data_IF_850624061341
#
_entry.id   IF_850624061341
#
_cell.length_a   1.000
_cell.length_b   1.000
_cell.length_c   1.000
_cell.angle_alpha   90.00
_cell.angle_beta   90.00
_cell.angle_gamma   90.00
#
_symmetry.space_group_name_H-M   'P 1'
#
loop_
_entity.id
_entity.type
_entity.pdbx_description
1 polymer ?
#
# COMPACT_ATOMS: atom_id res chain seq x y z
N UNK A 1 -12.17 -10.25 -26.48
CA UNK A 1 -11.41 -9.59 -25.71
C UNK A 1 -10.82 -10.15 -24.54
N UNK A 2 -9.57 -10.38 -24.86
CA UNK A 2 -9.05 -11.20 -23.66
C UNK A 2 -9.22 -10.61 -22.09
N UNK A 3 -9.52 -11.08 -21.32
CA UNK A 3 -9.86 -10.87 -19.83
C UNK A 3 -8.84 -10.43 -19.46
N UNK A 4 -8.57 -9.07 -18.88
CA UNK A 4 -6.94 -8.10 -18.39
C UNK A 4 -7.14 -8.68 -17.01
N UNK A 5 -5.85 -9.20 -16.84
CA UNK A 5 -5.73 -9.81 -15.29
C UNK A 5 -5.88 -8.91 -14.25
N UNK A 6 -6.87 -9.12 -13.40
CA UNK A 6 -7.19 -8.26 -12.20
C UNK A 6 -6.25 -9.00 -10.94
N UNK A 7 -5.67 -8.29 -10.15
CA UNK A 7 -4.90 -8.17 -9.37
C UNK A 7 -5.22 -7.67 -7.97
N UNK A 8 -4.55 -8.15 -7.23
CA UNK A 8 -5.03 -7.49 -5.78
C UNK A 8 -3.83 -7.64 -4.80
N UNK A 9 -3.08 -6.47 -4.74
CA UNK A 9 -1.54 -6.33 -4.04
C UNK A 9 -1.79 -5.82 -2.97
N UNK A 10 -2.53 -5.71 -2.56
CA UNK A 10 -2.77 -4.71 -0.37
C UNK A 10 -4.04 -5.57 -0.26
N UNK A 11 -3.55 -6.88 0.84
CA UNK A 11 -4.50 -7.18 1.63
C UNK A 11 -3.99 -7.94 2.98
N UNK A 12 -4.82 -7.97 4.05
CA UNK A 12 -4.56 -8.32 4.96
C UNK A 12 -5.38 -9.16 5.82
N UNK A 13 -4.40 -10.28 6.24
CA UNK A 13 -5.08 -11.91 7.00
C UNK A 13 -4.92 -11.13 8.43
N UNK A 14 -5.57 -12.42 9.38
CA UNK A 14 -5.71 -12.31 10.16
C UNK A 14 -4.28 -12.29 11.52
N UNK A 15 -3.05 -12.30 10.64
CA UNK A 15 -2.13 -11.87 11.20
C UNK A 15 -1.30 -10.43 11.48
N UNK A 16 -2.43 -9.65 10.90
CA UNK A 16 -2.46 -8.54 10.90
C UNK A 16 -3.25 -7.91 12.69
N UNK A 17 -2.69 -6.91 13.09
CA UNK A 17 -3.81 -6.85 14.23
C UNK A 17 -5.22 -6.50 14.08
N UNK A 18 -5.49 -6.14 12.92
CA UNK A 18 -6.51 -5.65 12.19
C UNK A 18 -7.67 -6.11 11.10
N UNK A 19 -6.67 -7.61 10.82
CA UNK A 19 -7.23 -7.98 10.19
C UNK A 19 -8.16 -9.60 10.46
N UNK A 20 -9.01 -9.46 9.88
CA UNK A 20 -10.22 -9.97 10.24
C UNK A 20 -10.49 -11.68 9.92
N UNK A 21 -9.55 -12.27 8.90
CA UNK A 21 -9.98 -13.45 8.20
C UNK A 21 -8.36 -14.37 8.19
N UNK A 22 -8.64 -15.37 8.30
CA UNK A 22 -7.26 -16.25 7.81
C UNK A 22 -7.25 -15.86 6.23
N UNK A 23 -5.54 -15.66 5.90
CA UNK A 23 -5.09 -16.08 4.70
C UNK A 23 -5.95 -16.93 3.61
N UNK A 24 -6.30 -18.35 3.68
CA UNK A 24 -7.16 -19.35 3.22
C UNK A 24 -8.12 -18.47 2.59
N UNK A 25 -9.64 -18.21 3.32
CA UNK A 25 -10.58 -17.43 3.07
C UNK A 25 -10.56 -15.77 2.53
N UNK A 26 -9.34 -15.07 2.33
CA UNK A 26 -9.31 -13.81 1.40
C UNK A 26 -8.22 -14.28 0.51
N UNK A 27 -8.02 -15.92 0.12
CA UNK A 27 -7.53 -16.74 -1.47
C UNK A 27 -8.56 -17.39 -2.04
N UNK A 28 -9.90 -17.20 -1.02
CA UNK A 28 -10.81 -18.31 -1.71
C UNK A 28 -11.68 -16.70 -2.18
N UNK A 29 -12.07 -16.30 -1.59
CA UNK A 29 -12.31 -14.84 -1.98
C UNK A 29 -11.63 -14.21 -3.60
N UNK A 30 -10.82 -13.95 -3.69
CA UNK A 30 -9.74 -14.12 -4.65
C UNK A 30 -9.90 -14.83 -5.55
N UNK A 31 -10.43 -16.27 -5.71
CA UNK A 31 -10.81 -17.14 -6.75
C UNK A 31 -12.02 -16.72 -7.18
N UNK A 32 -12.91 -16.62 -5.97
CA UNK A 32 -14.19 -16.38 -6.58
C UNK A 32 -14.33 -15.01 -7.44
N UNK A 33 -13.87 -13.88 -7.00
CA UNK A 33 -13.64 -12.90 -7.63
C UNK A 33 -13.13 -13.25 -9.07
N UNK A 34 -12.39 -13.83 -9.58
CA UNK A 34 -11.31 -13.91 -10.80
C UNK A 34 -10.25 -13.62 -10.76
N UNK A 35 -9.77 -13.40 -9.60
CA UNK A 35 -8.31 -12.39 -9.66
C UNK A 35 -6.81 -13.04 -10.20
N UNK A 36 -6.07 -13.35 -10.80
CA UNK A 36 -5.17 -13.69 -11.42
C UNK A 36 -4.27 -13.48 -9.90
N UNK A 37 -4.17 -12.64 -9.53
CA UNK A 37 -2.85 -12.57 -7.71
C UNK A 37 -3.20 -11.69 -6.86
N UNK A 38 -3.06 -12.25 -5.67
CA UNK A 38 -3.40 -12.24 -4.63
C UNK A 38 -2.20 -11.39 -3.73
N UNK A 39 -2.07 -10.46 -3.17
CA UNK A 39 -0.47 -10.16 -2.21
C UNK A 39 -1.13 -9.93 -0.72
N UNK A 40 -0.66 -10.92 -0.18
CA UNK A 40 -1.07 -10.72 1.17
C UNK A 40 0.08 -9.87 1.79
N UNK A 41 -0.28 -8.98 2.73
CA UNK A 41 0.56 -7.82 2.65
C UNK A 41 0.44 -7.21 4.25
N UNK A 42 0.44 -8.37 5.15
CA UNK A 42 0.38 -8.01 6.58
C UNK A 42 1.07 -7.16 7.11
N UNK A 43 0.94 -6.03 8.33
CA UNK A 43 1.24 -4.98 8.84
C UNK A 43 3.05 -5.46 9.63
N UNK A 44 3.90 -4.62 9.80
CA UNK A 44 4.48 -4.35 10.39
C UNK A 44 5.17 -3.20 10.59
N UNK A 45 4.50 -2.71 11.74
CA UNK A 45 5.30 -1.27 12.21
C UNK A 45 6.23 -1.13 13.04
N UNK A 46 7.71 -0.41 12.73
CA UNK A 46 8.59 -0.59 12.84
C UNK A 46 8.42 0.12 14.50
N UNK A 47 8.01 1.06 14.54
CA UNK A 47 7.73 1.94 16.09
C UNK A 47 7.32 1.35 17.03
N UNK A 48 6.57 -0.20 16.45
CA UNK A 48 5.98 -0.79 17.39
C UNK A 48 6.19 -1.88 17.59
N UNK A 49 7.67 -2.53 16.91
CA UNK A 49 8.24 -3.86 16.54
C UNK A 49 8.09 -4.18 17.32
N UNK A 50 8.28 -4.48 18.94
CA UNK A 50 8.71 -5.32 19.75
C UNK A 50 7.40 -5.56 20.67
N UNK A 51 6.30 -4.26 21.08
CA UNK A 51 5.67 -4.33 21.78
C UNK A 51 4.70 -5.08 21.04
N UNK A 52 4.66 -5.35 19.30
CA UNK A 52 3.37 -5.93 19.14
C UNK A 52 3.86 -7.29 18.27
N UNK A 53 5.40 -7.84 18.95
CA UNK A 53 6.13 -9.09 18.56
C UNK A 53 5.80 -9.23 16.94
N UNK A 54 5.84 -7.95 16.08
CA UNK A 54 6.01 -8.14 14.52
C UNK A 54 7.30 -9.38 14.09
N UNK A 55 8.05 -9.37 14.84
CA UNK A 55 9.52 -10.37 14.56
C UNK A 55 8.70 -12.37 14.44
N UNK A 56 7.39 -12.57 15.18
CA UNK A 56 6.83 -13.31 14.84
C UNK A 56 5.60 -13.23 13.84
N UNK A 57 4.93 -12.54 14.33
CA UNK A 57 3.72 -11.92 13.67
C UNK A 57 3.91 -12.38 11.99
N UNK A 58 5.15 -11.47 11.38
CA UNK A 58 5.42 -11.88 10.05
C UNK A 58 5.73 -13.07 9.46
N UNK A 59 6.75 -13.73 10.74
CA UNK A 59 7.11 -15.36 9.90
C UNK A 59 5.61 -16.31 10.39
N UNK A 60 4.84 -16.02 10.94
CA UNK A 60 3.75 -16.75 11.39
C UNK A 60 2.63 -16.63 10.03
N UNK A 61 2.75 -14.90 9.12
CA UNK A 61 2.34 -14.67 8.13
C UNK A 61 2.91 -15.00 6.97
N UNK A 62 3.72 -15.10 6.89
CA UNK A 62 4.58 -15.66 5.73
C UNK A 62 4.79 -17.31 5.39
N UNK A 63 4.66 -17.96 6.63
CA UNK A 63 4.30 -19.21 6.75
C UNK A 63 2.83 -19.59 6.04
N UNK A 64 2.21 -19.28 6.55
CA UNK A 64 0.51 -19.42 6.09
C UNK A 64 0.54 -18.68 4.63
N UNK A 65 0.58 -17.92 4.53
CA UNK A 65 1.06 -17.74 2.62
C UNK A 65 1.48 -18.49 2.09
N UNK A 66 2.97 -18.92 2.45
CA UNK A 66 3.15 -19.74 1.50
C UNK A 66 2.63 -21.67 1.71
N UNK A 67 1.97 -21.86 2.43
CA UNK A 67 1.02 -22.87 2.46
C UNK A 67 -0.22 -22.58 1.68
N UNK A 68 -0.93 -21.37 1.37
CA UNK A 68 -2.08 -20.94 0.48
C UNK A 68 -1.64 -21.25 -0.71
N UNK A 69 -0.08 -20.24 -1.18
CA UNK A 69 0.21 -20.55 -2.24
C UNK A 69 0.26 -22.29 -2.73
N UNK A 70 0.69 -22.78 -2.12
CA UNK A 70 0.45 -24.55 -2.73
C UNK A 70 -0.48 -24.64 -2.98
N UNK A 71 -1.91 -24.19 -1.91
CA UNK A 71 -3.25 -24.54 -1.94
C UNK A 71 -3.74 -24.27 -3.33
N UNK A 72 -3.62 -22.90 -3.54
CA UNK A 72 -4.40 -22.01 -4.50
C UNK A 72 -3.22 -22.49 -5.92
N UNK A 73 -1.99 -23.00 -6.07
CA UNK A 73 -1.09 -22.78 -7.11
C UNK A 73 -1.96 -22.94 -8.52
N UNK A 74 -3.02 -23.72 -8.76
CA UNK A 74 -3.65 -23.90 -10.08
C UNK A 74 -4.88 -23.15 -10.57
N UNK A 75 -4.78 -22.13 -9.49
CA UNK A 75 -6.03 -21.11 -9.61
C UNK A 75 -6.07 -19.63 -9.10
N UNK A 76 -4.58 -19.49 -8.66
CA UNK A 76 -4.53 -17.79 -7.89
C UNK A 76 -3.07 -17.65 -7.97
N UNK A 77 -2.50 -17.00 -8.21
CA UNK A 77 -1.00 -16.68 -7.69
C UNK A 77 -1.00 -15.44 -6.60
N UNK A 78 -0.69 -16.42 -5.17
CA UNK A 78 -0.82 -16.47 -4.43
C UNK A 78 0.91 -15.38 -4.17
N UNK A 79 1.08 -13.92 -3.55
CA UNK A 79 2.21 -13.46 -2.97
C UNK A 79 2.53 -13.04 -1.97
N UNK A 80 3.64 -13.54 -1.66
CA UNK A 80 4.52 -13.06 -0.16
C UNK A 80 4.39 -12.16 0.37
N UNK A 81 3.94 -11.46 0.78
CA UNK A 81 4.71 -9.73 0.95
C UNK A 81 4.39 -9.30 2.43
N UNK A 82 4.52 -7.55 2.59
CA UNK A 82 4.31 -7.13 3.84
C UNK A 82 4.10 -5.67 3.85
N UNK A 83 3.25 -5.13 4.78
CA UNK A 83 3.10 -3.80 4.74
C UNK A 83 4.09 -3.06 5.89
N UNK A 84 5.37 -2.58 5.26
CA UNK A 84 6.29 -2.08 6.56
C UNK A 84 6.12 -1.01 7.06
N UNK A 85 5.35 -0.31 7.44
CA UNK A 85 5.28 0.92 8.57
C UNK A 85 5.96 1.53 8.73
N UNK A 86 6.42 2.60 8.99
CA UNK A 86 7.34 3.92 9.39
C UNK A 86 8.76 3.59 9.73
N UNK A 87 9.28 2.89 8.17
CA UNK A 87 10.38 2.08 8.07
C UNK A 87 11.86 3.38 9.24
N UNK A 88 11.46 4.46 8.42
CA UNK A 88 13.21 5.66 8.86
C UNK A 88 12.58 5.78 10.34
N UNK A 89 11.74 5.33 11.15
CA UNK A 89 12.04 5.50 12.27
C UNK A 89 12.60 4.70 13.14
N UNK A 90 12.42 3.71 12.90
CA UNK A 90 13.68 1.80 13.09
C UNK A 90 14.32 1.30 12.46
N UNK A 91 15.36 1.84 11.70
CA UNK A 91 16.12 1.64 10.35
C UNK A 91 16.38 0.15 11.04
N UNK A 92 16.73 -0.54 12.10
CA UNK A 92 17.41 -1.91 12.12
C UNK A 92 16.51 -2.55 11.98
N UNK A 93 15.31 -2.43 12.61
CA UNK A 93 14.09 -3.49 12.32
C UNK A 93 13.74 -3.32 11.25
N UNK A 94 13.51 -2.26 10.19
CA UNK A 94 13.01 -2.09 8.89
C UNK A 94 14.63 -2.91 7.88
N UNK A 95 15.25 -2.96 8.14
CA UNK A 95 16.84 -3.51 7.37
C UNK A 95 16.12 -5.23 7.44
N UNK A 96 15.61 -5.34 8.88
CA UNK A 96 15.31 -7.01 9.03
C UNK A 96 14.26 -7.30 8.32
N UNK A 97 13.30 -6.52 8.57
CA UNK A 97 11.84 -6.82 7.01
C UNK A 97 12.72 -6.64 5.60
N UNK A 98 13.08 -6.18 5.36
CA UNK A 98 13.72 -5.76 4.00
C UNK A 98 14.71 -7.20 3.43
N UNK A 99 15.43 -7.60 4.20
CA UNK A 99 15.67 -8.52 3.91
C UNK A 99 15.25 -10.23 4.68
N UNK A 100 13.62 -10.40 4.56
CA UNK A 100 12.75 -11.22 4.77
C UNK A 100 12.83 -12.15 4.12
N UNK A 101 12.66 -11.64 2.77
CA UNK A 101 13.01 -13.17 1.44
C UNK A 101 11.38 -13.01 1.29
N UNK A 102 10.52 -11.85 1.31
CA UNK A 102 9.32 -12.00 1.17
C UNK A 102 9.43 -11.66 -0.88
N UNK A 103 7.89 -11.61 -1.43
CA UNK A 103 7.68 -11.40 -3.07
C UNK A 103 7.88 -9.71 -3.03
N UNK A 104 7.12 -9.10 -2.45
CA UNK A 104 6.62 -7.87 -2.49
C UNK A 104 7.02 -6.83 -1.22
N UNK A 105 7.09 -5.62 -1.40
CA UNK A 105 7.13 -4.90 0.32
C UNK A 105 6.35 -3.47 -0.32
N UNK A 106 5.62 -2.87 0.94
CA UNK A 106 4.53 -1.77 0.64
C UNK A 106 5.18 -1.01 1.39
N UNK A 107 5.91 0.36 1.39
CA UNK A 107 6.46 0.99 2.35
C UNK A 107 5.61 2.36 2.37
N UNK A 108 5.16 2.41 4.03
CA UNK A 108 4.07 3.16 4.33
C UNK A 108 4.36 4.08 5.56
N UNK A 109 3.64 4.90 5.72
CA UNK A 109 3.65 6.03 6.85
C UNK A 109 2.01 6.36 7.20
N UNK A 110 1.84 5.73 8.36
CA UNK A 110 0.28 5.23 9.10
C UNK A 110 0.68 6.82 10.27
N UNK A 111 1.99 7.12 11.24
CA UNK A 111 2.11 7.76 11.82
C UNK A 111 3.16 8.65 11.72
N UNK A 112 3.24 10.29 12.03
CA UNK A 112 4.72 10.74 13.02
C UNK A 112 5.09 10.16 13.22
N UNK A 113 6.47 10.60 13.34
CA UNK A 113 8.09 10.24 14.78
C UNK A 113 6.95 10.45 16.43
N UNK A 114 6.79 10.06 16.87
CA UNK A 114 6.51 9.97 18.29
C UNK A 114 4.82 10.98 18.34
N UNK A 115 4.36 10.37 17.53
CA UNK A 115 2.59 10.40 17.82
C UNK A 115 1.64 9.35 17.31
N UNK A 116 0.57 9.20 17.39
CA UNK A 116 -0.37 8.29 16.87
C UNK A 116 -0.49 8.16 15.77
N UNK A 117 -0.71 7.19 15.27
CA UNK A 117 -1.89 7.27 14.12
C UNK A 117 -2.95 7.88 13.85
N UNK A 118 -2.76 8.65 12.46
CA UNK A 118 -3.69 9.60 11.93
C UNK A 118 -4.89 8.97 12.37
N UNK A 119 -5.03 7.54 12.15
CA UNK A 119 -6.77 7.23 12.67
C UNK A 119 -6.85 7.73 14.41
N UNK A 120 -6.01 8.48 14.90
CA UNK A 120 -6.29 8.50 16.55
C UNK A 120 -6.16 9.89 16.72
N UNK A 121 -5.88 10.26 16.14
CA UNK A 121 -5.50 12.08 16.30
C UNK A 121 -7.13 13.33 16.41
N UNK A 122 -6.81 13.80 17.43
CA UNK A 122 -7.93 14.85 17.63
C UNK A 122 -7.90 15.90 16.96
N UNK A 123 -8.44 16.03 15.61
CA UNK A 123 -8.36 17.12 14.40
C UNK A 123 -8.99 18.01 14.83
N UNK A 124 -9.56 18.39 16.20
CA UNK A 124 -10.15 19.41 16.86
C UNK A 124 -9.19 20.22 17.08
N UNK A 125 -8.06 19.47 17.66
CA UNK A 125 -6.72 20.61 18.57
C UNK A 125 -5.46 20.61 17.46
N UNK A 126 -5.74 19.63 16.22
CA UNK A 126 -4.90 19.63 14.95
C UNK A 126 -4.67 20.84 14.09
N UNK A 127 -3.39 21.21 14.12
CA UNK A 127 -3.33 22.33 12.60
C UNK A 127 -2.76 21.27 11.51
N UNK A 128 -4.22 21.30 10.62
CA UNK A 128 -3.64 20.23 9.76
C UNK A 128 -3.19 20.19 8.32
N UNK A 129 -2.30 21.95 8.17
CA UNK A 129 -1.50 22.39 7.51
C UNK A 129 -0.09 21.79 7.67
N UNK A 130 0.29 22.31 8.55
CA UNK A 130 1.64 21.57 9.33
C UNK A 130 1.94 20.08 9.04
N UNK A 131 0.78 19.56 9.70
CA UNK A 131 0.49 18.20 10.19
C UNK A 131 1.02 17.55 8.90
N UNK A 132 0.24 17.97 7.37
CA UNK A 132 0.79 17.53 6.15
C UNK A 132 1.79 17.79 5.70
N UNK A 133 2.62 19.00 5.88
CA UNK A 133 4.18 19.03 6.03
C UNK A 133 4.83 18.35 6.09
N UNK A 134 4.75 17.87 7.78
CA UNK A 134 5.45 17.01 8.49
C UNK A 134 5.69 15.53 8.15
N UNK A 135 4.40 15.49 7.22
CA UNK A 135 3.53 13.99 7.01
C UNK A 135 4.58 13.79 5.65
N UNK A 136 4.14 14.56 4.42
CA UNK A 136 5.07 14.35 3.35
C UNK A 136 6.94 14.61 3.79
N UNK A 137 7.16 15.44 4.69
CA UNK A 137 8.66 15.12 4.47
C UNK A 137 9.57 14.08 5.30
N UNK A 138 8.21 13.38 5.68
CA UNK A 138 8.65 11.87 6.85
C UNK A 138 8.30 11.34 5.31
N UNK A 139 7.20 10.97 4.84
CA UNK A 139 7.21 10.16 3.31
C UNK A 139 8.63 10.66 2.65
N UNK A 140 8.94 11.66 2.08
CA UNK A 140 9.96 11.97 1.21
C UNK A 140 11.54 11.45 1.91
N UNK A 141 11.63 11.55 3.13
CA UNK A 141 12.39 10.25 4.06
C UNK A 141 12.34 8.51 3.71
N UNK A 142 11.11 8.30 3.87
CA UNK A 142 11.01 6.85 3.30
C UNK A 142 11.59 6.72 2.06
N UNK A 143 10.93 7.45 0.90
CA UNK A 143 11.42 7.37 -0.50
C UNK A 143 12.50 7.55 -0.48
N UNK A 144 13.16 7.85 0.06
CA UNK A 144 14.59 8.34 -0.08
C UNK A 144 15.73 7.24 0.26
N UNK A 145 14.85 6.57 1.55
CA UNK A 145 15.72 4.99 1.77
C UNK A 145 15.44 4.32 1.29
N UNK A 146 13.74 4.02 0.34
CA UNK A 146 13.87 3.16 -1.05
C UNK A 146 14.24 1.50 -1.08
N UNK A 147 14.10 0.96 0.93
CA UNK A 147 14.50 -0.35 0.45
C UNK A 147 12.61 -1.42 0.63
N UNK A 148 12.00 -0.35 0.01
CA UNK A 148 10.51 -1.31 -0.50
C UNK A 148 10.66 -1.18 -1.73
N UNK A 149 9.28 -1.72 -2.39
CA UNK A 149 8.94 -1.87 -4.10
C UNK A 149 8.19 -1.03 -4.65
N UNK A 150 6.94 -0.41 -3.54
CA UNK A 150 5.98 0.65 -3.61
C UNK A 150 5.68 1.64 -2.54
N UNK A 151 5.15 2.61 -2.68
CA UNK A 151 4.58 3.36 -1.85
C UNK A 151 3.58 3.32 -1.59
N UNK A 152 2.76 2.95 -0.65
CA UNK A 152 1.82 2.60 -0.45
C UNK A 152 1.00 4.22 -0.19
N UNK A 153 -0.22 4.16 -0.50
CA UNK A 153 -1.40 5.00 -0.03
C UNK A 153 -1.34 6.58 0.08
N UNK A 154 -0.09 7.01 -0.81
CA UNK A 154 0.49 8.46 -0.87
C UNK A 154 -0.10 9.34 0.28
N UNK A 155 -1.57 9.40 0.16
CA UNK A 155 -2.51 10.73 0.70
C UNK A 155 -3.17 9.77 1.71
N UNK A 156 -2.86 9.16 2.77
CA UNK A 156 -3.11 8.20 3.55
C UNK A 156 -3.82 9.16 4.68
N UNK A 157 -3.16 10.38 5.44
CA UNK A 157 -3.85 11.33 6.26
C UNK A 157 -5.23 11.96 5.82
N UNK A 158 -5.53 12.20 4.32
CA UNK A 158 -6.43 12.20 4.22
C UNK A 158 -7.98 11.64 4.14
N UNK A 159 -7.78 10.03 3.99
CA UNK A 159 -8.68 9.26 5.03
C UNK A 159 -9.35 9.78 5.99
N UNK A 160 -8.87 10.61 6.72
CA UNK A 160 -9.42 10.81 7.97
C UNK A 160 -9.86 12.35 8.17
N UNK A 161 -9.23 13.25 7.60
CA UNK A 161 -8.83 15.08 7.39
C UNK A 161 -10.53 14.89 6.40
N UNK A 162 -9.83 14.45 5.39
CA UNK A 162 -11.09 14.85 4.30
C UNK A 162 -12.50 14.56 4.51
N UNK A 163 -11.84 13.03 4.52
CA UNK A 163 -13.42 11.86 4.52
C UNK A 163 -14.28 11.87 5.79
N UNK A 164 -13.44 11.92 7.25
CA UNK A 164 -14.42 11.50 8.39
C UNK A 164 -14.44 12.89 8.82
N UNK A 165 -13.85 13.93 9.09
CA UNK A 165 -13.62 14.90 9.46
C UNK A 165 -14.55 16.04 8.62
N UNK A 166 -14.32 16.12 7.00
CA UNK A 166 -14.73 17.13 6.61
C UNK A 166 -13.66 18.34 6.26
N UNK A 167 -12.85 18.28 6.63
CA UNK A 167 -11.88 19.64 6.42
C UNK A 167 -11.51 19.05 5.19
N UNK A 168 -11.32 20.48 4.43
CA UNK A 168 -10.82 20.30 3.19
C UNK A 168 -9.42 20.64 2.75
N UNK A 169 -8.78 19.77 1.63
CA UNK A 169 -7.53 20.14 1.79
C UNK A 169 -7.13 20.28 0.48
N UNK A 170 -6.15 21.37 -0.58
CA UNK A 170 -5.89 21.73 -1.02
C UNK A 170 -4.22 21.03 -1.71
N UNK A 171 -4.34 19.55 -2.37
CA UNK A 171 -2.94 19.33 -2.32
C UNK A 171 -1.92 19.94 -3.43
N UNK A 172 -2.47 20.90 -3.80
CA UNK A 172 -1.37 21.84 -4.55
C UNK A 172 -0.32 22.60 -4.23
N UNK A 173 -0.39 22.47 -2.73
CA UNK A 173 0.75 23.03 -1.66
C UNK A 173 1.44 22.76 -1.54
N UNK A 174 0.90 21.45 -1.59
CA UNK A 174 2.47 20.05 -1.02
C UNK A 174 2.81 19.64 -2.83
N UNK A 175 2.72 20.47 -3.92
CA UNK A 175 3.00 19.98 -5.04
C UNK A 175 4.81 19.63 -5.28
N UNK A 176 4.86 20.61 -4.71
CA UNK A 176 6.54 20.83 -4.76
C UNK A 176 7.31 19.23 -4.14
N UNK A 177 6.97 19.22 -2.89
CA UNK A 177 7.18 18.17 -1.81
C UNK A 177 6.48 16.32 -2.43
N UNK A 178 5.80 16.47 -2.94
CA UNK A 178 5.52 14.99 -3.96
C UNK A 178 5.93 15.10 -4.88
N UNK A 179 6.25 15.81 -5.73
CA UNK A 179 7.40 15.89 -6.69
C UNK A 179 8.49 15.34 -6.46
N UNK A 180 9.12 16.02 -5.15
CA UNK A 180 10.49 15.63 -4.80
C UNK A 180 10.12 13.35 -4.02
N UNK A 181 9.06 13.49 -3.89
CA UNK A 181 8.93 12.11 -3.29
C UNK A 181 8.75 11.07 -4.43
N UNK A 182 8.53 11.42 -5.75
CA UNK A 182 7.86 11.03 -6.99
C UNK A 182 9.56 10.71 -7.54
N UNK A 183 10.33 11.53 -7.61
CA UNK A 183 11.71 11.23 -8.15
C UNK A 183 12.47 10.45 -7.26
N UNK A 184 12.61 10.66 -6.00
CA UNK A 184 13.18 9.99 -5.15
C UNK A 184 12.69 8.27 -5.46
N UNK A 185 11.24 7.86 -5.35
CA UNK A 185 11.06 6.75 -5.86
C UNK A 185 11.72 6.28 -7.42
N UNK A 186 11.26 7.01 -8.29
CA UNK A 186 11.83 6.80 -9.31
C UNK A 186 13.39 6.15 -9.37
N UNK A 187 14.17 7.06 -8.34
CA UNK A 187 15.89 7.64 -8.54
C UNK A 187 16.19 5.75 -7.88
N UNK A 188 15.31 5.28 -7.13
CA UNK A 188 15.44 3.83 -6.40
C UNK A 188 14.93 3.10 -6.56
N UNK A 189 14.11 3.53 -7.72
CA UNK A 189 13.65 1.83 -8.84
C UNK A 189 12.28 1.65 -8.12
N UNK A 190 11.72 2.54 -7.18
CA UNK A 190 10.55 1.99 -6.19
C UNK A 190 8.96 2.88 -7.56
N UNK A 191 8.29 2.41 -6.81
CA UNK A 191 7.02 2.74 -7.38
C UNK A 191 6.05 3.17 -6.04
N UNK A 192 4.76 3.15 -6.83
CA UNK A 192 3.37 3.66 -6.34
C UNK A 192 2.55 2.63 -6.13
N UNK A 193 1.94 2.76 -5.04
CA UNK A 193 0.19 1.91 -5.29
C UNK A 193 -1.19 2.83 -5.52
N UNK A 194 -1.92 2.61 -6.15
CA UNK A 194 -3.53 2.87 -6.18
C UNK A 194 -4.03 2.00 -5.16
N UNK A 195 -3.89 2.80 -4.20
CA UNK A 195 -5.02 2.38 -2.92
C UNK A 195 -6.26 2.67 -3.12
N UNK A 196 -7.68 1.74 -3.05
CA UNK A 196 -8.82 1.59 -3.56
C UNK A 196 -9.44 1.62 -2.02
N UNK A 197 -9.15 1.51 -1.50
CA UNK A 197 -9.58 1.21 0.35
C UNK A 197 -11.01 2.54 0.63
N UNK A 198 -10.63 3.64 0.16
CA UNK A 198 -11.35 4.81 0.04
C UNK A 198 -12.56 4.98 -0.59
N UNK A 199 -12.56 4.40 -1.81
CA UNK A 199 -13.51 4.20 -2.53
C UNK A 199 -14.93 3.74 -1.52
N UNK A 200 -14.77 3.16 -0.63
CA UNK A 200 -15.49 2.07 0.02
C UNK A 200 -16.09 3.16 1.23
N UNK A 201 -14.90 4.03 1.45
CA UNK A 201 -15.16 5.09 2.73
C UNK A 201 -15.56 6.29 2.54
N UNK A 202 -16.01 7.40 3.60
CA UNK A 202 -16.53 8.72 3.74
C UNK A 202 -15.73 9.18 2.31
N UNK A 203 -14.29 9.22 2.21
CA UNK A 203 -13.48 9.98 1.00
C UNK A 203 -13.86 10.24 -0.01
N UNK A 204 -14.12 8.73 -0.66
CA UNK A 204 -15.18 8.76 -2.04
C UNK A 204 -14.02 8.58 -3.08
N UNK A 205 -12.65 8.65 -3.17
CA UNK A 205 -11.77 8.27 -3.81
C UNK A 205 -10.62 7.36 -3.55
N UNK A 206 -9.74 6.96 -4.85
CA UNK A 206 -8.13 6.34 -4.43
C UNK A 206 -7.10 7.41 -3.67
N UNK A 207 -5.97 6.90 -3.18
CA UNK A 207 -5.31 7.37 -2.53
C UNK A 207 -3.69 6.69 -3.36
N UNK A 208 -2.92 7.43 -3.96
CA UNK A 208 -3.61 8.98 -4.70
C UNK A 208 -4.73 8.64 -5.29
N UNK A 209 -4.94 10.24 -5.75
CA UNK A 209 -5.90 10.40 -6.61
C UNK A 209 -5.83 10.54 -8.64
N UNK A 210 -6.46 10.90 -9.56
CA UNK A 210 -5.65 11.18 -10.55
C UNK A 210 -4.61 12.34 -11.09
N UNK A 211 -5.06 12.83 -10.53
CA UNK A 211 -3.56 14.27 -11.05
C UNK A 211 -2.51 13.56 -10.62
N UNK A 212 -2.16 12.75 -8.98
CA UNK A 212 -1.03 12.82 -8.50
C UNK A 212 -0.69 11.35 -9.32
N UNK A 213 -1.50 10.14 -9.64
CA UNK A 213 -1.15 9.27 -10.57
C UNK A 213 -0.10 9.75 -12.09
N UNK A 214 -0.98 10.78 -12.83
CA UNK A 214 -0.49 11.12 -13.99
C UNK A 214 0.59 12.59 -13.68
N UNK A 215 0.88 12.82 -12.58
CA UNK A 215 1.96 13.56 -12.14
C UNK A 215 3.20 12.93 -12.26
N UNK A 216 2.95 11.54 -11.15
CA UNK A 216 4.33 10.50 -11.36
C UNK A 216 4.28 10.25 -12.60
N UNK A 217 3.69 9.83 -13.58
CA UNK A 217 3.65 8.85 -14.89
C UNK A 217 4.79 10.29 -15.49
N UNK A 218 4.27 11.62 -15.79
CA UNK A 218 4.83 12.35 -16.20
C UNK A 218 6.38 13.02 -16.10
N UNK A 219 6.72 12.65 -14.61
CA UNK A 219 7.74 12.59 -14.15
C UNK A 219 8.70 11.26 -14.46
N UNK A 220 8.43 10.40 -15.24
CA UNK A 220 8.96 8.81 -15.54
C UNK A 220 8.40 7.63 -14.69
N UNK A 221 7.35 8.22 -14.20
CA UNK A 221 7.51 6.82 -13.10
C UNK A 221 6.52 5.60 -14.00
N UNK A 222 6.92 4.34 -13.78
CA UNK A 222 6.71 3.36 -14.72
C UNK A 222 5.85 2.20 -13.44
N UNK A 223 6.66 2.10 -12.48
CA UNK A 223 6.09 1.06 -11.59
C UNK A 223 5.14 1.09 -10.39
N UNK A 224 3.90 0.59 -10.98
CA UNK A 224 2.83 1.43 -10.27
C UNK A 224 1.96 -0.23 -10.07
N UNK A 225 1.43 -0.28 -8.81
CA UNK A 225 0.15 -1.06 -8.54
C UNK A 225 -1.03 -0.94 -8.34
N UNK A 226 -1.81 -1.75 -7.54
CA UNK A 226 -2.96 -1.56 -7.61
C UNK A 226 -3.67 -2.31 -6.29
N UNK A 227 -3.82 -1.93 -4.81
CA UNK A 227 -4.46 -2.50 -3.51
C UNK A 227 -6.14 -2.48 -3.25
N UNK A 228 -6.60 -3.09 -2.66
CA UNK A 228 -7.79 -2.85 -2.18
C UNK A 228 -7.86 -2.50 -0.50
N UNK A 229 -6.52 -2.90 -0.15
CA UNK A 229 -6.03 -2.45 1.35
C UNK A 229 -7.18 -3.11 2.02
N UNK A 230 -7.50 -4.87 1.83
CA UNK A 230 -8.71 -5.60 2.53
C UNK A 230 -8.69 -5.70 3.32
N UNK A 231 -9.01 -6.09 4.39
CA UNK A 231 -9.03 -6.36 5.76
C UNK A 231 -9.81 -7.41 6.13
N UNK A 232 -10.33 -8.10 5.03
CA UNK A 232 -11.45 -9.02 5.61
C UNK A 232 -12.12 -9.46 4.08
N UNK A 233 -12.06 -10.50 3.94
CA UNK A 233 -12.38 -11.77 2.81
C UNK A 233 -13.93 -11.07 1.55
N UNK A 234 -14.62 -9.83 2.22
CA UNK A 234 -15.90 -9.23 1.68
C UNK A 234 -15.10 -7.98 0.53
N UNK A 235 -13.64 -7.63 1.05
CA UNK A 235 -13.52 -6.31 0.66
C UNK A 235 -12.37 -7.11 -0.80
N UNK A 236 -11.48 -8.07 -0.83
CA UNK A 236 -10.36 -8.29 -1.41
C UNK A 236 -10.95 -8.54 -2.45
N UNK A 237 -10.57 -7.55 -3.81
CA UNK A 237 -10.79 -7.09 -4.95
C UNK A 237 -11.53 -5.62 -4.84
N UNK A 238 -11.77 -5.22 -3.89
CA UNK A 238 -12.73 -3.76 -4.18
C UNK A 238 -11.97 -3.01 -4.68
N UNK A 239 -12.83 -2.73 -5.53
CA UNK A 239 -12.13 -1.00 -6.59
C UNK A 239 -10.68 -1.43 -7.05
N UNK A 240 -10.41 -2.39 -7.60
CA UNK A 240 -9.43 -3.07 -8.44
C UNK A 240 -9.62 -2.51 -10.17
N UNK A 241 -10.93 -2.27 -10.58
CA UNK A 241 -11.37 -2.18 -11.80
C UNK A 241 -10.87 -0.38 -11.76
N UNK A 242 -11.60 0.59 -10.78
CA UNK A 242 -11.92 1.14 -10.79
C UNK A 242 -10.26 1.92 -10.65
N UNK A 243 -9.52 1.31 -9.59
CA UNK A 243 -7.76 1.52 -9.53
C UNK A 243 -7.66 1.47 -11.27
N UNK A 244 -7.37 0.71 -12.12
CA UNK A 244 -7.04 0.07 -13.23
C UNK A 244 -7.65 1.24 -14.47
N UNK A 245 -9.07 1.03 -14.05
CA UNK A 245 -9.39 2.48 -15.18
C UNK A 245 -8.36 4.27 -14.78
N UNK A 246 -8.32 4.22 -13.93
CA UNK A 246 -7.23 5.35 -12.97
C UNK A 246 -6.41 5.38 -13.76
N UNK A 247 -5.35 4.20 -13.97
CA UNK A 247 -4.22 3.95 -14.06
C UNK A 247 -4.35 4.52 -15.31
N UNK A 248 -4.90 3.53 -16.68
CA UNK A 248 -5.94 3.90 -18.01
C UNK A 248 -5.54 5.62 -18.24
N UNK A 249 -6.38 5.84 -17.53
CA UNK A 249 -6.69 7.52 -17.20
C UNK A 249 -5.45 8.56 -17.11
N UNK A 250 -4.68 8.05 -16.66
CA UNK A 250 -3.11 8.46 -16.14
C UNK A 250 -2.36 8.05 -17.11
N UNK A 251 -2.33 7.34 -18.32
CA UNK A 251 -1.80 7.11 -19.22
C UNK A 251 -0.58 5.69 -19.26
N UNK A 252 -1.22 4.64 -17.86
CA UNK A 252 -0.77 3.60 -18.00
C UNK A 252 -1.04 2.56 -18.95
N UNK A 253 0.15 1.57 -19.77
CA UNK A 253 -0.63 0.81 -19.93
C UNK A 253 -0.45 -0.69 -19.49
N UNK A 254 0.77 -0.74 -18.40
CA UNK A 254 0.60 -1.77 -17.86
C UNK A 254 1.13 -1.66 -15.88
N UNK A 255 0.58 -2.47 -15.15
CA UNK A 255 0.47 -2.38 -14.06
C UNK A 255 1.70 -3.33 -13.57
N UNK A 256 2.09 -3.46 -12.25
CA UNK A 256 3.24 -4.20 -11.68
C UNK A 256 2.74 -4.96 -10.63
N UNK A 257 3.10 -6.35 -10.33
CA UNK A 257 3.41 -7.29 -9.37
C UNK A 257 4.64 -7.77 -9.35
N UNK A 258 4.89 -8.20 -8.34
CA UNK A 258 6.73 -8.52 -7.94
C UNK A 258 6.65 -9.93 -7.60
N UNK A 259 7.66 -10.62 -7.90
CA UNK A 259 8.32 -12.00 -7.49
C UNK A 259 9.81 -11.61 -6.73
N UNK A 260 9.89 -12.24 -5.95
CA UNK A 260 11.13 -11.78 -4.85
C UNK A 260 11.68 -10.35 -5.32
N UNK A 261 10.92 -9.60 -4.85
CA UNK A 261 11.23 -7.97 -5.16
C UNK A 261 11.37 -7.63 -6.36
N UNK A 262 11.43 -8.22 -7.59
CA UNK A 262 11.85 -8.22 -8.93
C UNK A 262 10.30 -7.69 -9.77
N UNK A 263 10.45 -6.49 -9.99
CA UNK A 263 8.98 -6.16 -11.02
C UNK A 263 8.63 -6.79 -12.12
N UNK A 264 7.01 -7.11 -12.22
CA UNK A 264 6.87 -8.02 -13.40
C UNK A 264 5.90 -7.28 -14.25
N UNK A 265 5.85 -6.72 -15.15
CA UNK A 265 4.55 -6.14 -16.07
C UNK A 265 3.90 -6.49 -16.04
N UNK A 266 2.58 -6.14 -16.55
CA UNK A 266 1.12 -6.50 -16.88
C UNK A 266 0.31 -6.20 -17.54
N UNK A 267 0.16 -6.19 -18.97
CA UNK A 267 -0.76 -5.34 -19.74
C UNK A 267 -1.95 -4.85 -18.93
N UNK A 268 -2.61 -4.21 -19.38
CA UNK A 268 -3.77 -3.39 -18.88
C UNK A 268 -4.65 -2.89 -19.97
#
# INVERSE_FOLDING_TARGET
>A
MSDMPLMDLHTHSDSSPDGEEPTTSLCEAAVERGLFALAITDHCEVNVFKEECYDRSIKQSMFEIVKAREVFRSRLKVLVGVELGQATQDLSCAELVAKAGVDFIIGSLHNLRGRPDFAFLDYEEENVEPLLEEYFTQVLELARWGKFDVLGHLTYPLRYIMGEQGIEVCLDRYQEQIDEIFKALIQNGCGIEVNTSTLRQPLGRTMPELSQVRRYRELGGEIITVGSDAHCARHVGAGIREGIALLEAAGFTHMTYFEKRKPVPVAI
#
